data_IF_218539794862
#
_entry.id   IF_218539794862
#
_cell.length_a   1.000
_cell.length_b   1.000
_cell.length_c   1.000
_cell.angle_alpha   90.00
_cell.angle_beta   90.00
_cell.angle_gamma   90.00
#
_symmetry.space_group_name_H-M   'P 1'
#
loop_
_entity.id
_entity.type
_entity.pdbx_description
1 polymer ?
#
# COMPACT_ATOMS: atom_id res chain seq x y z
N UNK A 1 11.73 16.62 -4.22
CA UNK A 1 10.54 16.12 -5.00
C UNK A 1 10.40 16.19 -6.26
N UNK A 2 10.58 15.40 -7.08
CA UNK A 2 10.24 15.61 -8.38
C UNK A 2 9.48 14.62 -8.68
N UNK A 3 8.15 14.33 -9.48
CA UNK A 3 7.50 13.26 -9.97
C UNK A 3 8.24 12.46 -10.99
N UNK A 4 8.55 11.02 -10.46
CA UNK A 4 8.55 9.87 -10.73
C UNK A 4 7.80 9.14 -12.10
N UNK A 5 8.26 9.18 -13.13
CA UNK A 5 7.28 8.28 -13.91
C UNK A 5 7.72 6.79 -14.19
N UNK A 6 8.51 6.58 -13.09
CA UNK A 6 8.85 5.06 -13.34
C UNK A 6 8.62 4.24 -11.85
N UNK A 7 7.93 4.79 -10.50
CA UNK A 7 7.32 4.17 -9.66
C UNK A 7 6.22 4.73 -8.92
N UNK A 8 5.43 4.07 -8.39
CA UNK A 8 4.48 4.44 -7.35
C UNK A 8 3.08 3.79 -7.59
N UNK A 9 2.16 3.49 -6.60
CA UNK A 9 1.21 2.49 -6.73
C UNK A 9 -0.19 3.54 -7.74
N UNK A 10 0.09 4.34 -8.02
CA UNK A 10 -1.20 4.85 -8.61
C UNK A 10 -0.75 4.89 -10.26
N UNK A 11 0.56 4.35 -10.82
CA UNK A 11 0.72 3.74 -11.55
C UNK A 11 0.77 2.24 -11.99
N UNK A 12 0.96 1.90 -11.17
CA UNK A 12 0.77 -0.09 -10.63
C UNK A 12 -0.65 0.14 -10.44
N UNK A 13 -1.47 0.85 -10.26
CA UNK A 13 -3.07 0.65 -10.45
C UNK A 13 -3.74 0.58 -11.82
N UNK A 14 -2.75 1.61 -12.80
CA UNK A 14 -3.27 1.42 -14.27
C UNK A 14 -3.01 0.21 -15.13
N UNK A 15 -2.24 -0.80 -14.24
CA UNK A 15 -1.37 -1.54 -15.37
C UNK A 15 -2.72 -2.89 -14.60
N UNK A 16 -2.45 -2.97 -13.09
CA UNK A 16 -3.68 -3.82 -12.68
C UNK A 16 -5.17 -3.96 -13.17
N UNK A 17 -5.23 -2.69 -13.36
CA UNK A 17 -6.53 -2.52 -13.69
C UNK A 17 -7.08 -3.33 -15.43
N UNK A 18 -5.80 -2.99 -16.12
CA UNK A 18 -5.86 -3.48 -17.41
C UNK A 18 -6.04 -5.07 -17.41
N UNK A 19 -4.70 -5.10 -16.53
CA UNK A 19 -4.68 -6.84 -16.40
C UNK A 19 -6.15 -7.70 -16.03
N UNK A 20 -6.68 -6.85 -14.40
CA UNK A 20 -8.05 -7.76 -14.58
C UNK A 20 -9.02 -7.46 -15.54
N UNK A 21 -9.23 -6.46 -16.75
CA UNK A 21 -9.80 -6.47 -18.07
C UNK A 21 -9.31 -7.60 -18.64
N UNK A 22 -8.44 -8.34 -18.73
CA UNK A 22 -8.23 -8.75 -19.86
C UNK A 22 -8.51 -10.76 -19.32
N UNK A 23 -9.25 -10.82 -17.49
CA UNK A 23 -9.74 -12.34 -17.41
C UNK A 23 -10.58 -12.13 -16.34
N UNK A 24 -11.64 -13.41 -16.74
CA UNK A 24 -12.60 -13.04 -16.01
C UNK A 24 -12.79 -13.14 -14.76
N UNK A 25 -11.78 -13.87 -14.06
CA UNK A 25 -11.56 -14.51 -12.49
C UNK A 25 -9.72 -13.83 -12.10
N UNK A 26 -9.95 -13.13 -11.08
CA UNK A 26 -8.69 -12.30 -11.17
C UNK A 26 -8.45 -12.57 -9.72
N UNK A 27 -7.43 -12.33 -8.81
CA UNK A 27 -6.64 -12.08 -7.46
C UNK A 27 -5.67 -10.94 -7.41
N UNK A 28 -6.11 -10.62 -6.25
CA UNK A 28 -4.89 -9.04 -6.40
C UNK A 28 -4.26 -9.34 -4.41
N UNK A 29 -3.24 -9.68 -4.85
CA UNK A 29 -2.07 -10.02 -3.48
C UNK A 29 -1.14 -9.02 -3.55
N UNK A 30 -0.78 -8.13 -2.36
CA UNK A 30 0.06 -7.19 -1.69
C UNK A 30 1.15 -8.63 -1.00
N UNK A 31 2.16 -8.01 -1.18
CA UNK A 31 3.54 -8.64 -0.84
C UNK A 31 4.24 -8.35 0.54
N UNK A 32 4.04 -7.27 0.95
CA UNK A 32 4.30 -6.63 2.21
C UNK A 32 5.26 -5.57 2.05
N UNK A 33 5.87 -5.05 2.86
CA UNK A 33 6.41 -4.05 2.82
C UNK A 33 6.36 -2.54 2.06
N UNK A 34 5.24 -2.29 2.96
CA UNK A 34 4.38 -1.46 2.42
C UNK A 34 3.98 -0.15 2.99
N UNK A 35 4.15 -0.26 4.29
CA UNK A 35 3.78 0.99 5.44
C UNK A 35 4.86 2.19 5.60
N UNK A 36 6.32 1.53 4.78
CA UNK A 36 7.63 2.02 5.39
C UNK A 36 8.59 2.11 3.86
N UNK A 37 9.59 3.24 4.12
CA UNK A 37 10.56 3.39 3.07
C UNK A 37 9.88 4.31 1.93
N UNK A 38 9.27 5.16 2.42
CA UNK A 38 9.02 6.77 2.07
C UNK A 38 8.77 7.38 2.33
N UNK A 39 8.98 8.66 2.36
CA UNK A 39 8.82 9.83 2.98
C UNK A 39 7.52 10.07 3.51
N UNK A 40 6.16 9.61 3.44
CA UNK A 40 4.57 9.14 3.42
C UNK A 40 4.74 8.15 4.34
N UNK A 41 5.41 7.12 4.64
CA UNK A 41 5.81 6.05 5.72
C UNK A 41 6.07 6.88 6.61
N UNK A 42 7.71 7.65 6.90
CA UNK A 42 7.75 8.39 7.86
C UNK A 42 6.74 9.61 8.31
N UNK A 43 6.50 10.02 7.71
CA UNK A 43 5.34 11.08 8.07
C UNK A 43 4.05 10.56 9.14
N UNK A 44 3.84 9.58 8.46
CA UNK A 44 2.59 8.68 9.13
C UNK A 44 2.86 7.85 10.44
N UNK A 45 4.23 7.29 10.53
CA UNK A 45 4.61 6.98 11.72
C UNK A 45 5.35 8.23 12.54
N UNK A 46 5.86 9.64 12.25
CA UNK A 46 5.91 10.80 13.27
C UNK A 46 4.53 11.04 13.47
N UNK A 47 3.73 11.08 12.64
CA UNK A 47 2.23 11.82 13.31
C UNK A 47 1.76 10.49 14.17
N UNK A 48 1.38 9.66 13.93
CA UNK A 48 0.85 8.15 14.60
C UNK A 48 0.33 7.94 14.28
N UNK A 49 -0.65 6.94 14.30
CA UNK A 49 -2.39 6.78 13.69
C UNK A 49 -3.00 6.12 14.86
N UNK A 50 -4.14 6.59 15.04
CA UNK A 50 -5.03 6.14 16.95
C UNK A 50 -5.95 4.59 15.76
N UNK A 51 -6.51 4.07 16.54
CA UNK A 51 -7.26 3.06 16.99
C UNK A 51 -8.83 3.44 15.87
N UNK A 52 -8.53 2.75 14.91
CA UNK A 52 -9.79 3.73 13.80
C UNK A 52 -9.69 4.23 12.61
N UNK A 53 -8.33 4.92 12.48
CA UNK A 53 -7.83 5.88 11.70
C UNK A 53 -7.25 4.49 10.38
N UNK A 54 -7.04 5.19 9.24
CA UNK A 54 -6.93 4.36 8.31
C UNK A 54 -5.40 4.77 7.49
N UNK A 55 -4.20 4.10 7.40
CA UNK A 55 -3.33 4.32 6.69
C UNK A 55 -3.50 5.03 5.15
N UNK A 56 -2.56 5.93 4.71
CA UNK A 56 -2.82 6.38 3.61
C UNK A 56 -2.79 5.67 2.62
N UNK A 57 -2.07 4.84 2.43
CA UNK A 57 -1.57 3.41 1.53
C UNK A 57 -2.63 2.38 1.71
N UNK A 58 -3.28 2.38 2.81
CA UNK A 58 -4.63 1.04 2.63
C UNK A 58 -5.77 1.97 1.52
N UNK A 59 -5.88 3.11 2.35
CA UNK A 59 -6.98 4.06 1.51
C UNK A 59 -7.20 3.87 0.45
N UNK A 60 -5.37 4.17 -0.35
CA UNK A 60 -5.44 3.57 -1.77
C UNK A 60 -5.59 2.10 -1.93
N UNK A 61 -5.39 0.85 -1.40
CA UNK A 61 -5.12 -0.10 -1.93
C UNK A 61 -6.55 -0.18 -1.83
N UNK A 62 -7.17 0.26 -0.98
CA UNK A 62 -8.50 -0.29 -0.98
C UNK A 62 -9.78 0.35 -2.18
N UNK A 63 -9.17 0.96 -2.98
CA UNK A 63 -9.95 1.35 -4.29
C UNK A 63 -9.45 0.51 -5.38
N UNK A 64 -8.66 -0.32 -5.36
CA UNK A 64 -7.97 -2.07 -5.74
C UNK A 64 -8.65 -3.04 -5.63
N UNK A 65 -9.58 -3.02 -4.95
CA UNK A 65 -10.06 -4.77 -4.64
C UNK A 65 -8.77 -5.29 -4.58
N UNK A 66 -7.96 -5.34 -3.58
CA UNK A 66 -6.76 -6.04 -3.07
C UNK A 66 -7.90 -7.23 -1.94
N UNK A 67 -7.60 -8.38 -2.23
CA UNK A 67 -8.32 -9.82 -1.67
C UNK A 67 -7.07 -10.02 -0.59
N UNK A 68 -6.05 -10.09 -0.88
CA UNK A 68 -4.84 -10.46 0.26
C UNK A 68 -3.98 -9.30 0.35
N UNK A 69 -3.42 -9.59 2.23
CA UNK A 69 -1.99 -8.73 2.10
C UNK A 69 -1.03 -9.62 2.71
N UNK A 70 0.18 -9.54 2.30
CA UNK A 70 1.01 -9.97 3.34
C UNK A 70 1.75 -9.10 4.27
N UNK A 71 2.63 -9.71 5.30
CA UNK A 71 3.43 -8.79 6.47
C UNK A 71 4.73 -8.85 6.43
N UNK A 72 5.43 -7.79 5.15
CA UNK A 72 6.69 -8.06 5.52
C UNK A 72 7.22 -7.50 6.52
N UNK A 73 8.68 -7.53 6.50
CA UNK A 73 10.17 -7.43 7.86
C UNK A 73 10.03 -5.66 8.20
N UNK A 74 9.58 -4.71 6.86
CA UNK A 74 9.74 -3.62 7.37
C UNK A 74 8.25 -2.87 7.90
N UNK A 75 6.75 -3.83 8.00
CA UNK A 75 5.98 -3.49 8.62
C UNK A 75 6.60 -3.10 10.65
N UNK A 76 7.25 -3.94 10.92
CA UNK A 76 7.40 -4.17 12.53
C UNK A 76 8.69 -3.29 12.73
N UNK A 77 8.88 -2.29 11.89
CA UNK A 77 10.24 -1.07 11.87
C UNK A 77 8.92 -0.21 13.24
N UNK A 78 8.33 0.25 13.05
CA UNK A 78 7.58 1.49 14.05
C UNK A 78 6.49 0.69 15.42
N UNK A 79 6.79 -0.66 15.44
CA UNK A 79 6.38 -1.19 16.81
C UNK A 79 5.04 -1.75 16.33
N UNK A 80 4.63 -2.94 17.40
CA UNK A 80 3.36 -3.51 17.23
C UNK A 80 1.86 -3.19 17.31
N UNK A 81 1.98 -2.26 18.28
CA UNK A 81 0.79 -1.11 18.42
C UNK A 81 0.14 -0.55 17.49
N UNK A 82 1.78 -0.04 16.36
CA UNK A 82 1.21 1.17 15.47
C UNK A 82 1.25 -0.06 14.07
N UNK A 83 1.24 -1.08 13.91
CA UNK A 83 0.67 -2.80 12.98
C UNK A 83 -0.42 -2.77 13.46
#
# INVERSE_FOLDING_TARGET
>A
DQPSLQIGLSRAATIVKQAKSEAENTVLVDNGDLIQGSPMGDYMAAKGINAGDVHPVYKAMNQLDYDVGNIGNHEFNYGLDFL
#
